data_IF_510139001539
#
_entry.id   IF_510139001539
#
_cell.length_a   1.000
_cell.length_b   1.000
_cell.length_c   1.000
_cell.angle_alpha   90.00
_cell.angle_beta   90.00
_cell.angle_gamma   90.00
#
_symmetry.space_group_name_H-M   'P 1'
#
loop_
_entity.id
_entity.type
_entity.pdbx_description
1 polymer ?
#
# COMPACT_ATOMS: atom_id res chain seq x y z
N UNK A 1 41.63 -12.31 7.78
CA UNK A 1 40.65 -11.34 8.59
C UNK A 1 40.10 -10.71 7.63
N UNK A 2 39.04 -10.79 7.38
CA UNK A 2 38.25 -9.71 5.62
C UNK A 2 37.25 -9.63 6.64
N UNK A 3 37.13 -7.91 6.17
CA UNK A 3 36.64 -6.52 6.17
C UNK A 3 35.09 -6.88 5.37
N UNK A 4 34.16 -7.76 5.81
CA UNK A 4 33.05 -7.34 4.62
C UNK A 4 32.69 -6.04 5.17
N UNK A 5 32.20 -5.41 3.85
CA UNK A 5 31.60 -3.88 3.90
C UNK A 5 30.36 -4.11 3.68
N UNK A 6 29.36 -4.00 4.51
CA UNK A 6 27.85 -4.13 4.61
C UNK A 6 27.64 -2.46 4.10
N UNK A 7 27.07 -2.95 2.68
CA UNK A 7 26.20 -1.98 2.50
C UNK A 7 25.07 -1.54 3.09
N UNK A 8 24.89 -0.15 3.65
CA UNK A 8 23.55 -0.15 4.34
C UNK A 8 22.49 0.24 3.11
N UNK A 9 21.42 -0.02 3.29
CA UNK A 9 20.54 0.05 2.59
C UNK A 9 19.97 1.23 3.03
N UNK A 10 19.97 2.26 2.24
CA UNK A 10 19.22 3.85 2.43
C UNK A 10 18.05 3.46 1.89
N UNK A 11 17.05 3.77 3.11
CA UNK A 11 15.54 3.93 2.74
C UNK A 11 15.24 5.29 2.22
N UNK A 12 15.71 5.90 0.79
CA UNK A 12 15.26 7.20 0.68
C UNK A 12 14.21 6.77 0.25
N UNK A 13 13.32 8.18 -0.16
CA UNK A 13 12.47 8.10 -0.53
C UNK A 13 11.91 8.46 -1.86
N UNK A 14 12.02 7.17 -2.53
CA UNK A 14 12.05 6.78 -4.26
C UNK A 14 10.65 7.97 -4.52
N UNK A 15 10.83 9.26 -5.08
CA UNK A 15 10.00 10.20 -5.63
C UNK A 15 10.75 10.13 -7.50
N UNK A 16 9.70 8.87 -7.62
CA UNK A 16 10.10 8.44 -9.37
C UNK A 16 9.79 9.81 -10.34
N UNK A 17 11.00 10.70 -10.74
CA UNK A 17 10.21 11.26 -11.82
C UNK A 17 10.40 10.52 -13.16
N UNK A 18 9.56 10.27 -14.16
CA UNK A 18 9.31 9.58 -14.87
C UNK A 18 9.54 10.53 -16.27
N UNK A 19 10.44 10.94 -16.98
CA UNK A 19 10.41 12.05 -18.28
C UNK A 19 10.23 10.66 -19.10
N UNK A 20 9.61 11.09 -19.70
CA UNK A 20 9.26 11.13 -21.62
C UNK A 20 10.18 10.21 -22.41
N UNK A 21 9.46 9.14 -23.42
CA UNK A 21 9.86 8.52 -24.17
C UNK A 21 8.35 8.60 -24.94
N UNK A 22 8.53 9.66 -26.20
CA UNK A 22 7.76 9.38 -27.15
C UNK A 22 7.65 8.52 -28.39
N UNK A 23 7.01 8.38 -29.74
CA UNK A 23 7.32 7.43 -30.83
C UNK A 23 6.95 6.39 -31.21
N UNK A 24 5.72 6.78 -31.93
CA UNK A 24 5.20 5.84 -33.17
C UNK A 24 5.16 4.45 -33.56
N UNK A 25 4.15 3.96 -34.08
CA UNK A 25 3.88 3.29 -35.23
C UNK A 25 2.47 1.72 -34.33
N UNK A 26 1.60 1.48 -35.03
CA UNK A 26 1.22 1.79 -36.47
C UNK A 26 -0.51 1.08 -36.72
N UNK A 27 -1.27 1.51 -37.46
CA UNK A 27 -2.50 0.84 -37.57
C UNK A 27 -2.75 -0.18 -38.33
N UNK A 28 -3.43 -1.24 -37.86
CA UNK A 28 -3.48 -2.20 -39.00
C UNK A 28 -5.13 -3.26 -38.63
N UNK A 29 -6.38 -2.91 -39.24
CA UNK A 29 -7.30 -3.02 -39.07
C UNK A 29 -7.29 -4.19 -39.73
N UNK A 30 -7.70 -5.13 -38.84
CA UNK A 30 -8.31 -6.35 -39.09
C UNK A 30 -10.31 -7.06 -39.24
N UNK A 31 -10.61 -6.82 -40.16
CA UNK A 31 -12.21 -7.83 -40.07
C UNK A 31 -12.00 -9.26 -39.42
N UNK A 32 -12.97 -9.10 -38.46
CA UNK A 32 -13.14 -10.65 -38.17
C UNK A 32 -14.43 -10.62 -38.35
N UNK A 33 -14.66 -11.94 -39.29
CA UNK A 33 -15.84 -12.44 -39.17
C UNK A 33 -17.33 -12.44 -37.54
N UNK A 34 -18.36 -12.64 -38.18
CA UNK A 34 -19.50 -13.27 -37.31
C UNK A 34 -19.49 -14.46 -37.41
N UNK A 35 -19.42 -15.54 -36.18
CA UNK A 35 -20.38 -16.60 -36.11
C UNK A 35 -21.99 -16.60 -35.79
N UNK A 36 -22.39 -17.86 -36.58
CA UNK A 36 -23.80 -17.87 -36.09
C UNK A 36 -24.24 -19.08 -35.01
N UNK A 37 -25.38 -18.42 -34.90
CA UNK A 37 -26.48 -19.16 -33.81
C UNK A 37 -25.93 -20.09 -33.29
N UNK A 38 -26.48 -20.34 -31.71
CA UNK A 38 -26.87 -21.56 -31.12
C UNK A 38 -26.42 -21.86 -29.60
N UNK A 39 -26.93 -21.18 -29.09
CA UNK A 39 -26.85 -21.38 -27.75
C UNK A 39 -27.92 -21.34 -26.42
N UNK A 40 -28.66 -22.07 -26.68
CA UNK A 40 -29.44 -22.17 -25.22
C UNK A 40 -29.07 -21.37 -23.39
N UNK A 41 -29.23 -20.69 -23.15
CA UNK A 41 -28.95 -20.27 -21.30
C UNK A 41 -29.27 -21.41 -20.60
N UNK A 42 -28.59 -22.25 -20.11
CA UNK A 42 -28.11 -22.83 -19.08
C UNK A 42 -28.53 -21.73 -17.59
N UNK A 43 -29.70 -21.97 -17.29
CA UNK A 43 -29.15 -21.24 -15.85
C UNK A 43 -28.29 -21.02 -15.18
N UNK A 44 -27.46 -20.24 -14.95
CA UNK A 44 -26.44 -19.71 -14.30
C UNK A 44 -27.07 -20.00 -12.92
N UNK A 45 -26.87 -21.14 -12.18
CA UNK A 45 -26.74 -21.52 -10.98
C UNK A 45 -26.12 -20.44 -10.06
N UNK A 46 -26.24 -19.40 -9.67
CA UNK A 46 -26.07 -17.94 -8.58
C UNK A 46 -25.98 -19.13 -7.30
N UNK A 47 -24.12 -19.46 -7.35
CA UNK A 47 -23.53 -20.32 -6.44
C UNK A 47 -23.60 -19.09 -5.21
N UNK A 48 -23.95 -19.16 -4.22
CA UNK A 48 -22.94 -18.22 -3.26
C UNK A 48 -22.03 -18.83 -3.25
N UNK A 49 -21.02 -17.36 -2.87
CA UNK A 49 -19.61 -17.67 -2.71
C UNK A 49 -19.03 -18.39 -1.50
N UNK A 50 -18.65 -19.99 -2.43
CA UNK A 50 -17.88 -21.07 -1.13
C UNK A 50 -17.30 -20.23 -0.17
N UNK A 51 -16.96 -19.06 -0.08
CA UNK A 51 -15.44 -19.08 0.78
C UNK A 51 -15.78 -17.81 1.95
N UNK A 52 -16.53 -17.48 2.63
CA UNK A 52 -16.50 -17.00 3.47
C UNK A 52 -15.95 -15.80 3.93
N UNK A 53 -15.55 -14.93 2.80
CA UNK A 53 -14.98 -13.50 2.78
C UNK A 53 -15.68 -12.82 2.63
N UNK A 54 -15.79 -11.53 3.63
CA UNK A 54 -16.44 -10.56 3.25
C UNK A 54 -15.72 -9.30 2.95
N UNK A 55 -16.17 -8.36 1.91
CA UNK A 55 -15.17 -7.24 1.67
C UNK A 55 -15.97 -6.29 2.70
N UNK A 56 -15.61 -5.42 3.80
CA UNK A 56 -16.14 -4.18 4.12
C UNK A 56 -15.75 -3.15 3.39
N UNK A 57 -16.02 -1.73 2.91
CA UNK A 57 -15.98 -0.42 3.30
C UNK A 57 -15.85 0.11 4.14
N UNK A 58 -14.85 0.59 4.51
CA UNK A 58 -14.89 1.26 6.14
C UNK A 58 -15.00 2.86 5.49
N UNK A 59 -14.71 3.53 4.81
CA UNK A 59 -14.53 4.68 3.77
C UNK A 59 -14.46 4.86 2.94
N UNK A 60 -15.57 5.70 2.27
CA UNK A 60 -15.58 6.30 0.61
C UNK A 60 -15.86 7.59 0.53
N UNK A 61 -14.72 8.10 -0.03
CA UNK A 61 -14.40 9.85 -0.28
C UNK A 61 -15.08 9.70 -1.69
N UNK A 62 -15.96 10.75 -2.19
CA UNK A 62 -16.38 11.67 -3.15
C UNK A 62 -16.29 12.38 -3.52
N UNK A 63 -15.60 13.21 -4.36
CA UNK A 63 -14.80 14.79 -4.88
C UNK A 63 -15.27 14.58 -5.88
N UNK A 64 -16.22 15.99 -6.16
CA UNK A 64 -17.01 16.30 -7.75
C UNK A 64 -16.48 18.04 -7.59
N UNK A 65 -15.76 17.89 -8.52
CA UNK A 65 -14.84 19.31 -8.94
C UNK A 65 -14.75 19.96 -10.08
N UNK A 66 -15.02 20.84 -10.97
CA UNK A 66 -14.86 21.87 -12.37
C UNK A 66 -13.66 20.34 -13.35
N UNK A 67 -12.45 20.28 -11.80
CA UNK A 67 -11.74 19.75 -12.55
C UNK A 67 -11.37 18.38 -12.86
N UNK A 68 -11.66 17.84 -11.87
CA UNK A 68 -11.79 16.51 -11.60
C UNK A 68 -13.37 16.03 -10.96
N UNK A 69 -13.43 14.72 -10.87
CA UNK A 69 -14.17 13.64 -10.21
C UNK A 69 -13.57 12.31 -9.86
N UNK A 70 -13.65 12.32 -8.55
CA UNK A 70 -12.87 11.40 -7.98
C UNK A 70 -13.42 10.54 -7.18
N UNK A 71 -13.34 9.40 -7.05
CA UNK A 71 -14.15 8.01 -6.12
C UNK A 71 -12.95 7.41 -5.10
N UNK A 72 -12.39 7.42 -4.17
CA UNK A 72 -11.60 6.79 -3.73
C UNK A 72 -12.78 6.05 -2.27
N UNK A 73 -11.94 4.81 -2.15
CA UNK A 73 -12.43 3.37 -1.65
C UNK A 73 -11.66 3.11 -0.22
N UNK A 74 -11.70 2.87 0.45
CA UNK A 74 -11.13 2.07 1.50
C UNK A 74 -11.61 0.92 1.82
N UNK A 75 -11.14 -0.35 1.75
CA UNK A 75 -11.50 -1.80 2.06
C UNK A 75 -10.76 -2.69 3.15
N UNK A 76 -11.80 -3.14 4.04
CA UNK A 76 -11.65 -4.46 4.87
C UNK A 76 -11.75 -5.63 4.83
N UNK A 77 -10.77 -6.89 4.23
CA UNK A 77 -11.36 -8.47 4.05
C UNK A 77 -11.42 -8.70 5.83
N UNK A 78 -12.38 -9.62 5.74
CA UNK A 78 -12.44 -10.53 6.75
C UNK A 78 -11.96 -11.67 7.20
N UNK A 79 -11.21 -11.99 6.28
CA UNK A 79 -10.01 -13.07 6.08
C UNK A 79 -9.27 -13.38 4.94
N UNK A 80 -8.41 -14.34 5.17
CA UNK A 80 -7.24 -14.07 4.06
C UNK A 80 -8.20 -14.19 2.40
N UNK A 81 -7.92 -13.47 2.14
CA UNK A 81 -7.84 -13.86 0.06
C UNK A 81 -7.06 -14.42 -0.69
N UNK A 82 -7.96 -14.98 -1.20
CA UNK A 82 -6.66 -15.74 -2.76
C UNK A 82 -6.08 -14.42 -3.05
N UNK A 83 -5.32 -14.43 -4.17
CA UNK A 83 -5.05 -13.43 -5.20
C UNK A 83 -6.07 -12.99 -6.03
N UNK A 84 -6.41 -13.83 -6.57
CA UNK A 84 -7.69 -13.83 -7.90
C UNK A 84 -8.91 -13.91 -7.32
N UNK A 85 -9.58 -14.29 -5.98
CA UNK A 85 -10.34 -13.32 -5.46
C UNK A 85 -10.08 -11.83 -4.96
N UNK A 86 -9.21 -11.59 -4.37
CA UNK A 86 -9.04 -10.55 -4.33
C UNK A 86 -9.24 -9.48 -5.47
N UNK A 87 -8.13 -9.98 -6.54
CA UNK A 87 -8.11 -8.79 -8.08
C UNK A 87 -9.60 -8.75 -8.57
N UNK A 88 -10.19 -9.67 -8.23
CA UNK A 88 -11.92 -10.11 -9.01
C UNK A 88 -12.77 -9.24 -8.05
N UNK A 89 -12.69 -9.13 -6.96
CA UNK A 89 -13.38 -8.01 -5.80
C UNK A 89 -13.00 -6.91 -6.24
N UNK A 90 -11.83 -6.41 -6.43
CA UNK A 90 -11.23 -4.87 -6.82
C UNK A 90 -11.61 -4.47 -8.31
N UNK A 91 -11.58 -5.44 -8.83
CA UNK A 91 -11.88 -5.12 -10.39
C UNK A 91 -13.68 -5.14 -10.19
N UNK A 92 -14.09 -5.39 -9.90
CA UNK A 92 -15.91 -5.75 -9.62
C UNK A 92 -16.09 -4.07 -8.42
N UNK A 93 -15.29 -3.75 -8.11
CA UNK A 93 -15.55 -2.16 -7.52
C UNK A 93 -15.36 -1.11 -8.38
N UNK A 94 -14.41 -1.07 -8.92
CA UNK A 94 -13.89 -0.33 -9.92
C UNK A 94 -14.46 -0.26 -11.15
N UNK A 95 -15.06 -1.58 -11.90
CA UNK A 95 -16.21 -1.04 -12.70
C UNK A 95 -17.76 -0.94 -12.26
N UNK A 96 -18.03 -0.95 -10.93
CA UNK A 96 -19.50 -0.47 -10.35
C UNK A 96 -18.71 1.48 -9.85
N UNK A 97 -18.10 1.43 -9.78
CA UNK A 97 -17.41 2.85 -9.50
C UNK A 97 -17.21 4.04 -10.81
N UNK A 98 -16.91 3.15 -11.76
CA UNK A 98 -17.16 3.83 -13.19
C UNK A 98 -18.68 3.69 -13.89
N UNK A 99 -19.10 2.90 -13.73
CA UNK A 99 -20.42 3.10 -14.52
C UNK A 99 -21.10 4.06 -13.04
N UNK A 100 -20.69 4.29 -12.00
CA UNK A 100 -21.95 5.97 -11.43
C UNK A 100 -21.91 6.74 -12.49
N UNK A 101 -23.18 7.31 -11.92
CA UNK A 101 -23.08 8.81 -13.27
C UNK A 101 -23.67 9.73 -12.21
N UNK A 102 -23.83 10.86 -13.15
CA UNK A 102 -24.85 12.35 -11.99
C UNK A 102 -23.94 12.84 -11.46
N UNK A 103 -22.75 12.90 -11.71
CA UNK A 103 -22.00 14.14 -10.82
C UNK A 103 -22.14 15.38 -11.60
N UNK A 104 -21.73 16.43 -10.98
CA UNK A 104 -22.54 17.88 -11.21
C UNK A 104 -21.33 18.47 -12.41
N UNK A 105 -19.99 18.06 -12.81
CA UNK A 105 -19.04 18.07 -13.21
C UNK A 105 -18.68 17.72 -14.54
N UNK A 106 -18.58 16.11 -14.20
CA UNK A 106 -18.54 15.36 -15.08
C UNK A 106 -19.19 14.20 -15.15
N UNK A 107 -19.79 13.91 -16.57
CA UNK A 107 -20.61 12.47 -16.44
C UNK A 107 -20.54 11.25 -15.75
N UNK A 108 -19.07 10.78 -15.38
CA UNK A 108 -18.26 9.93 -14.81
C UNK A 108 -16.93 9.98 -14.03
N UNK A 109 -16.62 9.55 -13.14
CA UNK A 109 -15.54 9.63 -12.74
C UNK A 109 -14.57 9.57 -13.23
N UNK A 110 -13.57 10.90 -12.80
CA UNK A 110 -12.47 10.60 -13.83
C UNK A 110 -10.89 10.56 -13.10
N UNK A 111 -11.08 9.66 -11.43
CA UNK A 111 -9.76 9.45 -11.03
C UNK A 111 -10.88 8.51 -10.14
N UNK A 112 -10.44 7.17 -9.97
CA UNK A 112 -10.59 6.10 -9.40
C UNK A 112 -9.77 5.39 -8.04
N UNK A 113 -9.86 5.56 -7.37
CA UNK A 113 -8.86 5.05 -5.99
C UNK A 113 -9.51 3.67 -5.76
N UNK A 114 -9.43 2.26 -5.40
CA UNK A 114 -10.05 1.34 -4.65
C UNK A 114 -8.58 0.22 -3.86
N UNK A 115 -8.53 0.69 -2.81
CA UNK A 115 -7.76 0.03 -1.64
C UNK A 115 -7.87 -0.95 -0.83
N UNK A 116 -7.42 -2.28 -0.58
CA UNK A 116 -8.11 -3.05 0.08
C UNK A 116 -6.91 -3.40 1.28
N UNK A 117 -7.10 -3.80 2.62
CA UNK A 117 -6.44 -3.54 3.16
C UNK A 117 -6.90 -5.09 4.41
N UNK A 118 -6.05 -5.71 4.70
CA UNK A 118 -6.30 -6.98 5.93
C UNK A 118 -6.59 -6.38 7.29
N UNK A 119 -6.54 -5.08 7.49
CA UNK A 119 -7.19 -4.37 9.15
C UNK A 119 -7.72 -3.52 8.74
N UNK A 120 -8.25 -2.74 9.78
CA UNK A 120 -8.65 -1.41 10.23
C UNK A 120 -7.89 -0.30 10.16
N UNK A 121 -6.56 -0.91 10.84
CA UNK A 121 -5.82 -0.30 11.45
C UNK A 121 -4.51 -0.20 10.12
N UNK A 122 -3.87 -0.51 9.92
CA UNK A 122 -3.55 -0.82 8.40
C UNK A 122 -4.31 0.69 7.41
N UNK A 123 -5.72 0.38 7.30
CA UNK A 123 -6.47 1.47 6.28
C UNK A 123 -6.39 2.73 7.08
N UNK A 124 -6.54 2.90 8.14
CA UNK A 124 -6.10 4.31 9.11
C UNK A 124 -4.71 4.82 9.25
N UNK A 125 -3.53 3.79 9.24
CA UNK A 125 -2.17 4.29 8.68
C UNK A 125 -1.91 4.69 7.53
N UNK A 126 -2.65 4.27 6.50
CA UNK A 126 -3.26 5.54 4.99
C UNK A 126 -3.05 4.66 4.03
N UNK A 127 -2.44 5.12 3.04
CA UNK A 127 -2.31 4.57 1.35
C UNK A 127 -1.25 3.39 1.21
N UNK A 128 -0.11 3.21 2.51
CA UNK A 128 0.74 2.87 1.95
C UNK A 128 1.00 1.11 2.87
N UNK A 129 0.19 1.05 3.06
CA UNK A 129 -0.35 -0.77 3.55
C UNK A 129 -1.39 -1.36 3.25
N UNK A 130 -2.00 -1.25 1.93
CA UNK A 130 -2.61 -2.25 1.09
C UNK A 130 -2.34 -3.58 1.06
N UNK A 131 -2.87 -4.16 0.85
CA UNK A 131 -2.52 -5.67 -0.04
C UNK A 131 -3.07 -5.66 -1.75
N UNK A 132 -3.69 -4.73 -1.41
CA UNK A 132 -4.48 -4.91 -2.90
C UNK A 132 -4.61 -3.35 -3.51
N UNK A 133 -4.39 -2.80 -4.20
CA UNK A 133 -5.23 -1.73 -4.85
C UNK A 133 -5.73 -1.58 -6.28
N UNK A 134 -5.91 -0.67 -7.02
CA UNK A 134 -6.29 0.12 -8.37
C UNK A 134 -6.07 1.26 -8.18
N UNK A 135 -5.84 2.19 -9.06
CA UNK A 135 -5.81 3.25 -9.31
C UNK A 135 -5.84 3.75 -11.02
N UNK A 136 -6.70 4.67 -11.37
CA UNK A 136 -6.98 4.96 -12.34
C UNK A 136 -7.06 6.75 -12.15
N UNK A 137 -6.05 7.68 -13.07
CA UNK A 137 -6.10 8.90 -13.18
C UNK A 137 -6.51 9.64 -14.35
N UNK A 138 -6.91 10.91 -14.72
CA UNK A 138 -7.72 11.30 -15.83
C UNK A 138 -6.92 11.13 -17.37
N UNK A 139 -5.26 10.49 -17.08
CA UNK A 139 -4.68 10.62 -18.70
C UNK A 139 -4.41 9.24 -18.81
N UNK A 140 -5.54 8.20 -18.41
CA UNK A 140 -4.80 6.99 -18.33
C UNK A 140 -6.12 6.16 -19.30
N UNK A 141 -5.34 6.17 -20.45
CA UNK A 141 -6.08 5.63 -21.81
C UNK A 141 -6.07 3.97 -21.77
N UNK A 142 -5.42 3.28 -20.71
CA UNK A 142 -5.38 1.87 -20.78
C UNK A 142 -6.53 1.48 -19.31
N UNK A 143 -7.19 -0.14 -19.24
CA UNK A 143 -7.76 -0.73 -18.51
C UNK A 143 -6.63 -0.80 -17.27
N UNK A 144 -6.89 0.07 -16.10
CA UNK A 144 -5.96 0.07 -14.97
C UNK A 144 -5.36 -1.34 -14.51
N UNK A 145 -4.10 -1.88 -14.12
CA UNK A 145 -4.37 -3.04 -13.67
C UNK A 145 -3.96 -3.03 -12.22
N UNK A 146 -4.63 -3.78 -11.37
CA UNK A 146 -4.85 -4.65 -10.31
C UNK A 146 -3.15 -4.81 -9.29
N UNK A 147 -2.71 -4.00 -8.46
CA UNK A 147 -1.51 -4.14 -7.94
C UNK A 147 -2.06 -5.18 -6.58
N UNK A 148 -1.18 -6.13 -6.53
CA UNK A 148 -0.87 -6.77 -5.09
C UNK A 148 0.02 -6.98 -4.54
N UNK A 149 0.26 -6.50 -3.33
CA UNK A 149 1.61 -6.74 -2.11
C UNK A 149 1.06 -8.14 -2.05
N UNK A 150 1.88 -9.16 -2.58
CA UNK A 150 2.38 -10.76 -2.17
C UNK A 150 2.47 -11.35 -0.98
N UNK A 151 3.68 -10.35 -0.45
CA UNK A 151 4.30 -10.08 0.86
C UNK A 151 3.64 -10.04 2.06
N UNK A 152 2.33 -9.16 1.52
CA UNK A 152 1.73 -8.45 2.97
C UNK A 152 0.08 -9.63 2.80
N UNK A 153 -0.54 -10.13 1.81
CA UNK A 153 -0.66 -10.73 1.29
C UNK A 153 -0.96 -12.65 2.08
N UNK A 154 0.84 -12.43 2.25
CA UNK A 154 1.33 -13.66 2.29
C UNK A 154 1.08 -13.64 3.62
N UNK A 155 1.14 -12.67 4.42
CA UNK A 155 1.31 -12.29 6.04
C UNK A 155 0.13 -12.00 6.43
N UNK A 156 -0.77 -12.70 6.33
CA UNK A 156 -2.43 -12.25 6.71
C UNK A 156 -3.13 -13.76 7.11
N UNK A 157 -1.90 -14.96 6.39
CA UNK A 157 -2.27 -16.18 6.93
C UNK A 157 -0.68 -16.49 8.14
N UNK A 158 0.11 -16.13 8.37
CA UNK A 158 0.87 -16.03 9.48
C UNK A 158 0.63 -16.49 10.49
N UNK A 159 0.83 -17.59 11.01
CA UNK A 159 1.09 -17.54 12.47
C UNK A 159 1.98 -16.49 13.11
N UNK A 160 1.61 -16.42 14.36
CA UNK A 160 2.23 -15.34 15.23
C UNK A 160 3.79 -16.58 15.93
N UNK A 161 4.82 -15.87 15.37
CA UNK A 161 6.27 -16.36 15.85
C UNK A 161 7.05 -15.82 16.90
N UNK A 162 7.69 -16.28 17.52
CA UNK A 162 8.90 -15.61 18.81
C UNK A 162 10.08 -15.81 17.78
N UNK A 163 10.45 -14.32 17.75
CA UNK A 163 12.00 -14.04 17.29
C UNK A 163 12.65 -13.30 18.01
N UNK A 164 14.05 -13.28 18.47
CA UNK A 164 14.98 -12.22 19.10
C UNK A 164 14.07 -12.54 20.67
N UNK A 165 13.46 -13.40 21.29
CA UNK A 165 12.78 -13.50 22.45
C UNK A 165 12.24 -12.84 22.67
N UNK A 166 11.21 -12.02 21.96
CA UNK A 166 9.75 -11.68 21.56
C UNK A 166 8.89 -11.99 21.27
N UNK A 167 7.84 -12.00 21.47
CA UNK A 167 6.36 -12.21 20.61
C UNK A 167 6.28 -11.16 19.60
N UNK A 168 5.19 -11.38 18.60
CA UNK A 168 4.48 -10.36 17.37
C UNK A 168 4.62 -9.40 17.70
N UNK A 169 4.03 -9.03 18.91
CA UNK A 169 2.82 -8.29 19.33
C UNK A 169 4.09 -7.29 19.77
N UNK A 170 4.65 -7.55 20.91
CA UNK A 170 6.26 -7.37 21.27
C UNK A 170 7.01 -6.33 19.97
N UNK A 171 7.35 -6.93 18.92
CA UNK A 171 8.25 -6.96 18.12
C UNK A 171 7.38 -5.16 17.48
N UNK A 172 5.58 -5.78 17.04
CA UNK A 172 4.91 -4.91 16.47
C UNK A 172 5.11 -3.10 17.39
N UNK A 173 5.47 -3.96 18.91
CA UNK A 173 5.84 -2.33 20.11
C UNK A 173 7.04 -1.81 20.07
N UNK A 174 8.41 -2.60 19.50
CA UNK A 174 9.41 -2.27 19.69
C UNK A 174 9.14 -1.14 18.15
N UNK A 175 8.68 -1.83 17.25
CA UNK A 175 8.44 -0.99 15.65
C UNK A 175 8.06 0.44 15.99
N UNK A 176 6.73 0.17 16.69
CA UNK A 176 5.89 1.90 17.16
C UNK A 176 6.68 2.34 17.96
N UNK A 177 8.15 1.83 18.75
CA UNK A 177 8.34 2.87 19.78
C UNK A 177 10.01 3.23 18.65
N UNK A 178 10.26 2.54 17.89
CA UNK A 178 11.16 3.33 16.83
C UNK A 178 10.99 4.48 15.88
N UNK A 179 9.54 4.25 15.17
CA UNK A 179 8.81 5.24 14.60
C UNK A 179 9.00 6.51 15.04
N UNK A 180 8.64 6.08 16.15
CA UNK A 180 8.38 7.28 17.63
C UNK A 180 9.28 7.82 17.69
N UNK A 181 10.75 7.10 18.16
CA UNK A 181 11.79 8.00 18.34
C UNK A 181 12.29 8.43 16.75
N UNK A 182 12.28 8.64 15.69
CA UNK A 182 13.01 9.07 14.36
C UNK A 182 11.91 10.07 14.48
N UNK A 183 10.28 9.86 14.86
CA UNK A 183 9.49 11.18 14.75
C UNK A 183 9.86 12.77 15.72
N UNK A 184 11.03 11.90 16.87
CA UNK A 184 11.00 12.85 17.91
C UNK A 184 12.55 13.31 18.13
N UNK A 185 13.43 12.48 17.04
CA UNK A 185 14.46 13.31 16.31
C UNK A 185 14.45 14.45 15.22
N UNK A 186 13.31 14.12 14.54
CA UNK A 186 13.43 14.88 12.95
C UNK A 186 12.73 16.51 14.23
N UNK A 187 11.93 16.27 14.71
CA UNK A 187 11.29 17.74 15.56
C UNK A 187 12.48 18.06 16.82
N UNK A 188 12.88 17.45 17.57
CA UNK A 188 13.89 17.90 18.13
C UNK A 188 15.21 18.82 17.43
N UNK A 189 15.22 18.25 16.20
CA UNK A 189 16.70 18.76 15.45
C UNK A 189 15.82 20.07 14.33
N UNK A 190 14.45 19.92 13.77
CA UNK A 190 13.94 21.48 13.83
C UNK A 190 13.97 22.32 15.00
N UNK A 191 13.83 21.77 16.12
CA UNK A 191 13.86 22.74 17.47
C UNK A 191 15.22 23.44 17.27
N UNK A 192 16.25 22.74 17.37
CA UNK A 192 17.51 22.97 17.96
C UNK A 192 18.07 23.51 16.60
N UNK A 193 18.26 23.56 15.62
CA UNK A 193 18.84 24.05 14.43
C UNK A 193 17.63 24.90 13.55
N UNK A 194 17.99 26.30 13.52
CA UNK A 194 17.22 26.90 12.45
C UNK A 194 16.50 26.46 11.30
N UNK A 195 15.95 26.39 10.52
CA UNK A 195 15.55 25.91 9.36
C UNK A 195 16.31 26.71 7.88
N UNK A 196 17.00 27.84 7.52
CA UNK A 196 18.16 28.21 6.84
C UNK A 196 19.45 26.96 7.23
N UNK A 197 19.26 26.07 7.90
CA UNK A 197 20.46 25.65 7.50
C UNK A 197 20.43 23.89 8.10
N UNK A 198 19.36 23.65 6.69
CA UNK A 198 19.50 22.42 6.53
C UNK A 198 19.97 21.01 6.41
N UNK A 199 21.23 21.09 6.23
CA UNK A 199 22.46 20.30 6.56
C UNK A 199 22.97 19.76 8.01
N UNK A 200 22.95 21.00 8.83
CA UNK A 200 23.08 20.75 10.03
C UNK A 200 21.80 20.12 10.82
N UNK A 201 21.03 20.83 10.28
CA UNK A 201 19.64 19.95 10.93
C UNK A 201 19.56 18.22 10.66
N UNK A 202 19.90 18.34 9.13
CA UNK A 202 20.01 16.34 8.59
C UNK A 202 20.98 15.86 9.67
N UNK A 203 22.51 16.87 9.86
CA UNK A 203 23.13 16.04 10.67
C UNK A 203 22.82 15.64 12.14
N UNK A 204 22.27 16.70 13.40
CA UNK A 204 21.54 16.83 14.22
C UNK A 204 20.46 15.46 14.05
N UNK A 205 19.45 15.56 13.45
CA UNK A 205 18.69 14.44 13.35
C UNK A 205 19.00 13.11 13.11
N UNK A 206 20.28 12.76 12.90
CA UNK A 206 20.75 11.56 12.46
C UNK A 206 21.66 11.08 13.85
N UNK A 207 22.15 11.92 14.61
CA UNK A 207 22.81 12.15 15.78
C UNK A 207 21.83 11.39 16.75
N UNK A 208 20.56 12.20 16.90
CA UNK A 208 19.25 12.23 17.75
C UNK A 208 18.91 10.45 17.11
N UNK A 209 18.61 10.43 16.25
CA UNK A 209 18.02 8.75 15.73
C UNK A 209 19.38 8.01 16.42
N UNK A 210 20.16 7.85 16.19
CA UNK A 210 20.87 6.82 16.76
C UNK A 210 20.97 6.59 17.89
N UNK A 211 20.88 8.17 18.94
CA UNK A 211 20.97 8.08 20.14
C UNK A 211 19.97 7.37 20.41
N UNK A 212 18.80 7.48 20.27
CA UNK A 212 17.10 6.91 20.23
C UNK A 212 16.84 5.27 19.98
N UNK A 213 17.84 4.88 19.23
CA UNK A 213 18.10 3.81 18.81
C UNK A 213 18.69 2.84 19.48
N UNK A 214 19.88 3.27 20.14
CA UNK A 214 20.65 3.11 20.71
C UNK A 214 20.09 2.06 22.47
N UNK A 215 19.08 3.33 22.53
CA UNK A 215 18.30 3.85 24.15
C UNK A 215 17.31 2.43 23.68
N UNK A 216 16.62 2.59 22.65
CA UNK A 216 15.88 1.15 22.42
C UNK A 216 16.27 -0.56 22.23
N UNK A 217 17.15 -0.29 21.51
CA UNK A 217 18.02 -1.57 21.70
C UNK A 217 18.80 -2.09 23.13
N UNK A 218 18.76 -1.07 23.87
CA UNK A 218 19.10 -1.62 25.08
C UNK A 218 17.82 -1.59 26.15
N UNK A 219 16.89 -0.99 25.84
CA UNK A 219 15.77 -1.56 26.50
C UNK A 219 15.21 -2.82 26.01
N UNK A 220 14.97 -3.05 25.49
CA UNK A 220 14.33 -4.99 24.63
C UNK A 220 15.62 -5.72 24.60
N UNK A 221 17.02 -5.62 25.58
CA UNK A 221 17.91 -6.42 24.67
C UNK A 221 18.26 -7.22 23.60
N UNK A 222 18.01 -5.86 22.34
CA UNK A 222 18.48 -6.46 21.32
C UNK A 222 19.95 -5.76 20.75
N UNK A 223 20.13 -6.47 19.77
CA UNK A 223 21.02 -5.82 18.75
C UNK A 223 20.59 -4.91 17.84
N UNK A 224 21.46 -4.08 17.45
CA UNK A 224 21.09 -2.96 16.35
C UNK A 224 20.84 -4.15 15.24
N UNK A 225 21.23 -4.95 14.64
CA UNK A 225 20.54 -5.67 13.70
C UNK A 225 19.61 -6.61 13.80
N UNK A 226 19.15 -6.75 14.83
CA UNK A 226 17.40 -7.37 15.49
C UNK A 226 16.51 -6.30 15.08
N UNK A 227 17.10 -5.41 15.74
CA UNK A 227 16.35 -3.80 15.53
C UNK A 227 15.56 -3.81 14.51
N UNK A 228 16.74 -4.02 13.60
CA UNK A 228 16.59 -3.54 11.89
C UNK A 228 15.37 -4.40 10.94
N UNK A 229 16.08 -6.00 11.96
CA UNK A 229 15.17 -6.78 11.08
C UNK A 229 13.45 -6.59 11.39
N UNK A 230 13.29 -6.04 12.59
CA UNK A 230 12.01 -5.35 13.44
C UNK A 230 11.41 -4.47 12.36
N UNK A 231 12.36 -3.83 12.16
CA UNK A 231 11.52 -2.71 11.17
C UNK A 231 11.34 -3.22 9.68
N UNK A 232 12.06 -4.03 9.61
CA UNK A 232 11.87 -4.68 7.91
C UNK A 232 10.85 -5.80 7.83
N UNK A 233 10.97 -6.37 8.98
CA UNK A 233 9.18 -7.33 8.92
C UNK A 233 8.14 -6.47 9.30
N UNK A 234 8.00 -4.93 9.48
CA UNK A 234 7.29 -4.26 9.86
C UNK A 234 6.35 -3.52 8.77
N UNK A 235 7.71 -3.74 7.93
CA UNK A 235 7.25 -2.93 6.58
C UNK A 235 6.93 -4.02 5.61
N UNK A 236 7.49 -5.20 5.74
CA UNK A 236 6.83 -6.75 4.64
C UNK A 236 5.41 -6.98 4.76
N UNK A 237 5.44 -6.72 6.24
CA UNK A 237 3.68 -7.22 6.95
C UNK A 237 2.93 -6.04 6.89
N UNK A 238 3.12 -4.61 6.73
CA UNK A 238 2.36 -3.67 7.11
C UNK A 238 1.96 -3.83 8.03
N UNK A 239 3.02 -3.56 9.23
CA UNK A 239 2.76 -2.56 10.93
C UNK A 239 2.37 -1.65 10.77
N UNK A 240 1.12 -0.74 10.88
CA UNK A 240 1.16 0.55 11.21
C UNK A 240 2.08 1.23 12.46
N UNK A 241 2.75 2.28 11.94
CA UNK A 241 3.52 3.26 12.45
C UNK A 241 2.67 3.93 13.36
#
# INVERSE_FOLDING_TARGET
MTKMRLRRVICLPVFLIFLLGGGCAREESEKIHAPDSGEHPEAVSSALPESGITYLVIDEKVSDTPIKTQIEQQIVVSSVPTRAGLEDEIFRRYRSARARRGFRHHNVATNIYIYVYGTKEQANAGQGLWIGMIAMGPLDKEEPRVLISEERLAALSHVPEERFGLSEEERKKVFRESAAAEDRATREAMARVPGSQIMKQIDMERELEEKYKNELVRKYDLTNEQLQEIVVEAAMKGWPY
#
